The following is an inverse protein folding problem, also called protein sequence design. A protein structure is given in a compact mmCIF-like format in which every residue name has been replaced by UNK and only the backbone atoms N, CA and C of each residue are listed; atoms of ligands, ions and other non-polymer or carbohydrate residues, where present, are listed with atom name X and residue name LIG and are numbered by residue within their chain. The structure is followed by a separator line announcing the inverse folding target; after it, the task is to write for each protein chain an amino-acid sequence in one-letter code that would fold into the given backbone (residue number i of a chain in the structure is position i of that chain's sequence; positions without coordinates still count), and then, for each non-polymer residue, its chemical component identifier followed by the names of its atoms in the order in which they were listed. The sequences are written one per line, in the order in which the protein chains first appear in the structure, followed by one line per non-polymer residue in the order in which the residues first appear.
data_IF_123742441178
#
_entry.id   IF_123742441178
#
_cell.length_a   1.000
_cell.length_b   1.000
_cell.length_c   1.000
_cell.angle_alpha   90.00
_cell.angle_beta   90.00
_cell.angle_gamma   90.00
#
_symmetry.space_group_name_H-M   'P 1'
#
loop_
_entity.id
_entity.type
_entity.pdbx_description
1 polymer ?
#
# COMPACT_ATOMS: atom_id res chain seq x y z
N UNK A 1 21.35 16.91 19.00
CA UNK A 1 20.05 16.07 18.40
C UNK A 1 20.33 14.78 17.74
N UNK A 2 19.98 13.41 18.05
CA UNK A 2 20.51 11.97 17.49
C UNK A 2 20.36 11.77 16.32
N UNK A 3 21.29 10.54 16.02
CA UNK A 3 21.01 10.33 15.04
C UNK A 3 19.73 9.06 14.63
N UNK A 4 19.00 8.92 15.79
CA UNK A 4 17.88 8.04 15.49
C UNK A 4 16.71 8.90 15.22
N UNK A 5 16.30 10.24 15.33
CA UNK A 5 15.27 10.91 15.38
C UNK A 5 15.39 11.23 13.30
N UNK A 6 16.73 11.64 12.93
CA UNK A 6 16.57 11.35 11.56
C UNK A 6 16.34 10.15 10.54
N UNK A 7 17.13 8.97 11.17
CA UNK A 7 16.45 7.76 10.54
C UNK A 7 14.82 7.37 10.40
N UNK A 8 14.39 7.92 11.84
CA UNK A 8 13.02 7.98 12.24
C UNK A 8 12.32 8.34 11.09
N UNK A 9 12.70 9.69 10.90
CA UNK A 9 11.94 10.48 10.07
C UNK A 9 12.06 10.33 8.04
N UNK A 10 13.38 9.47 8.18
CA UNK A 10 13.44 8.49 6.94
C UNK A 10 12.27 7.10 6.80
N UNK A 11 12.62 6.67 7.64
CA UNK A 11 11.65 5.54 7.47
C UNK A 11 10.14 5.50 7.59
N UNK A 12 9.59 6.66 8.24
CA UNK A 12 8.47 7.38 8.30
C UNK A 12 8.02 7.66 6.75
N UNK A 13 8.74 8.66 5.91
CA UNK A 13 8.55 9.00 4.88
C UNK A 13 8.78 8.11 3.81
N UNK A 14 9.72 6.96 3.39
CA UNK A 14 9.49 5.40 3.13
C UNK A 14 8.37 4.77 3.15
N UNK A 15 7.80 4.91 4.09
CA UNK A 15 6.55 3.91 4.83
C UNK A 15 5.29 4.80 3.64
N UNK A 16 4.96 5.71 3.97
CA UNK A 16 4.29 7.17 3.17
C UNK A 16 4.35 6.72 2.11
N UNK A 17 5.36 6.91 1.39
CA UNK A 17 5.40 6.98 -0.33
C UNK A 17 5.24 5.57 -0.61
N UNK A 18 5.67 3.96 0.19
CA UNK A 18 4.64 3.07 -0.40
C UNK A 18 3.43 2.96 0.07
N UNK A 19 2.88 3.36 1.17
CA UNK A 19 1.45 3.36 0.89
C UNK A 19 0.44 4.07 -0.01
N UNK A 20 1.11 5.72 -0.62
CA UNK A 20 0.57 5.60 -1.79
C UNK A 20 0.73 5.11 -2.92
N UNK A 21 1.76 4.08 -3.33
CA UNK A 21 1.98 3.67 -4.14
C UNK A 21 1.23 2.34 -4.26
N UNK A 22 0.93 2.21 -3.12
CA UNK A 22 0.17 0.52 -3.05
C UNK A 22 -1.12 1.06 -3.46
N UNK A 23 -1.93 2.05 -2.52
CA UNK A 23 -3.13 2.43 -2.58
C UNK A 23 -3.40 3.13 -4.26
N UNK A 24 -2.72 3.04 -5.20
CA UNK A 24 -2.16 3.69 -6.41
C UNK A 24 -2.75 2.62 -7.27
N UNK A 25 -1.84 1.33 -6.97
CA UNK A 25 -2.10 -0.10 -7.88
C UNK A 25 -3.53 -0.57 -7.13
N UNK A 26 -3.59 -0.58 -6.15
CA UNK A 26 -5.46 -0.64 -5.64
C UNK A 26 -6.53 -0.22 -6.11
N UNK A 27 -6.27 1.09 -6.34
CA UNK A 27 -7.32 1.87 -6.74
C UNK A 27 -6.89 1.52 -8.74
N UNK A 28 -6.07 1.78 -9.11
CA UNK A 28 -5.65 1.31 -10.56
C UNK A 28 -6.57 -0.64 -10.81
N UNK A 29 -6.39 -1.50 -10.02
CA UNK A 29 -6.75 -2.88 -9.99
C UNK A 29 -8.37 -2.78 -9.73
N UNK A 30 -8.79 -2.35 -9.12
CA UNK A 30 -10.07 -1.80 -8.75
C UNK A 30 -11.00 -0.91 -9.86
N UNK A 31 -10.35 -0.18 -10.61
CA UNK A 31 -10.94 -0.15 -11.98
C UNK A 31 -10.89 -1.17 -13.18
N UNK A 32 -9.75 -1.74 -12.94
CA UNK A 32 -9.97 -2.55 -14.20
C UNK A 32 -10.77 -3.70 -14.19
N UNK A 33 -10.74 -4.42 -12.84
CA UNK A 33 -11.94 -4.98 -11.98
C UNK A 33 -13.54 -4.78 -13.05
N UNK A 34 -13.61 -3.16 -12.74
CA UNK A 34 -15.23 -2.54 -13.04
C UNK A 34 -14.79 -3.16 -15.00
N UNK A 35 -13.96 -2.58 -15.38
CA UNK A 35 -14.12 -1.83 -16.77
C UNK A 35 -13.73 -2.80 -18.04
N UNK A 36 -12.76 -4.04 -17.71
CA UNK A 36 -11.92 -4.82 -18.60
C UNK A 36 -13.43 -5.61 -18.94
N UNK A 37 -13.78 -5.55 -19.87
CA UNK A 37 -14.21 -7.22 -20.81
C UNK A 37 -13.06 -8.13 -20.86
N UNK A 38 -13.09 -9.10 -19.72
CA UNK A 38 -11.79 -10.04 -19.86
C UNK A 38 -11.42 -10.50 -20.75
N UNK A 39 -10.32 -10.97 -20.76
CA UNK A 39 -9.23 -11.62 -21.25
C UNK A 39 -8.57 -13.32 -20.85
N UNK A 40 -8.10 -13.89 -22.00
CA UNK A 40 -8.10 -15.59 -21.33
C UNK A 40 -7.14 -14.99 -20.06
N UNK A 41 -6.11 -13.97 -20.11
CA UNK A 41 -4.88 -13.96 -19.32
C UNK A 41 -5.59 -12.49 -18.03
N UNK A 42 -6.28 -12.05 -18.23
CA UNK A 42 -6.63 -11.07 -17.57
C UNK A 42 -8.28 -10.86 -17.40
N UNK A 43 -8.99 -11.38 -15.90
CA UNK A 43 -10.46 -11.50 -15.68
C UNK A 43 -10.40 -10.32 -15.09
N UNK A 44 -11.81 -9.92 -15.07
CA UNK A 44 -12.11 -9.14 -13.66
C UNK A 44 -11.96 -9.61 -12.39
N UNK A 45 -11.98 -10.98 -12.62
CA UNK A 45 -11.55 -11.53 -11.01
C UNK A 45 -10.38 -11.63 -10.26
N UNK A 46 -9.45 -11.93 -11.74
CA UNK A 46 -7.84 -11.48 -11.49
C UNK A 46 -7.50 -10.62 -11.05
N UNK A 47 -8.24 -9.16 -11.41
CA UNK A 47 -8.21 -8.11 -10.98
C UNK A 47 -8.51 -7.60 -9.55
N UNK A 48 -9.36 -8.30 -9.20
CA UNK A 48 -9.91 -7.95 -8.23
C UNK A 48 -9.21 -9.26 -7.13
N UNK A 49 -8.46 -9.66 -7.06
CA UNK A 49 -7.36 -10.41 -6.66
C UNK A 49 -6.08 -9.77 -6.11
N UNK A 50 -5.73 -9.26 -7.12
CA UNK A 50 -4.26 -8.02 -7.05
C UNK A 50 -5.02 -6.96 -6.28
N UNK A 51 -6.07 -6.38 -6.53
CA UNK A 51 -6.27 -5.27 -6.17
C UNK A 51 -6.44 -5.96 -4.30
N UNK A 52 -7.34 -6.53 -3.55
CA UNK A 52 -6.99 -7.51 -2.28
C UNK A 52 -5.54 -7.19 -1.96
N UNK A 53 -4.79 -8.12 -2.42
CA UNK A 53 -3.23 -8.17 -2.15
C UNK A 53 -2.62 -6.85 -2.03
N UNK A 54 -2.89 -5.89 -3.13
CA UNK A 54 -2.15 -4.68 -2.59
C UNK A 54 -3.18 -3.73 -1.81
N UNK A 55 -4.05 -4.37 -1.21
CA UNK A 55 -5.16 -3.28 -0.21
C UNK A 55 -4.18 -4.23 1.09
N UNK A 56 -4.45 -5.17 1.55
CA UNK A 56 -3.59 -6.27 2.39
C UNK A 56 -2.21 -5.32 2.64
N UNK A 57 -1.39 -5.38 1.49
CA UNK A 57 0.24 -4.94 1.80
C UNK A 57 -0.08 -3.37 2.17
N UNK A 58 -0.84 -2.87 1.68
CA UNK A 58 -1.03 -1.14 2.40
C UNK A 58 -1.51 -1.15 3.51
N UNK A 59 -2.56 -2.07 4.02
CA UNK A 59 -2.71 -2.04 5.61
C UNK A 59 -1.94 -2.51 6.42
N UNK A 60 -1.07 -3.73 5.74
CA UNK A 60 0.08 -4.03 6.70
C UNK A 60 1.40 -2.78 7.00
N UNK A 61 1.42 -2.00 6.20
CA UNK A 61 2.30 -1.21 5.88
C UNK A 61 1.80 0.31 6.82
N UNK A 62 0.13 0.80 6.94
CA UNK A 62 -0.29 1.28 7.82
C UNK A 62 -0.13 1.26 8.91
N UNK A 63 -0.04 -0.32 9.59
CA UNK A 63 0.00 -0.26 10.81
C UNK A 63 1.14 -0.49 10.93
N UNK A 64 2.59 -0.60 10.12
CA UNK A 64 3.88 -0.44 10.78
C UNK A 64 4.42 1.13 10.93
N UNK A 65 3.61 1.62 10.27
CA UNK A 65 3.51 3.38 10.46
C UNK A 65 2.98 3.65 11.65
N UNK A 66 1.51 3.06 12.32
CA UNK A 66 1.29 3.48 13.33
C UNK A 66 2.25 3.18 14.48
N UNK A 67 2.64 1.76 14.51
CA UNK A 67 3.09 1.37 15.49
C UNK A 67 4.94 2.26 15.80
N UNK A 68 5.08 3.17 14.76
CA UNK A 68 6.51 3.70 14.51
C UNK A 68 5.67 5.37 15.57
N UNK A 69 4.42 5.52 15.17
CA UNK A 69 3.72 6.36 15.88
C UNK A 69 3.43 6.15 17.76
N UNK A 70 3.01 4.96 17.73
CA UNK A 70 2.85 5.11 19.29
C UNK A 70 4.29 4.92 20.26
N UNK A 71 5.27 4.44 19.21
CA UNK A 71 6.47 4.50 20.07
C UNK A 71 7.18 5.51 19.98
N UNK A 72 6.63 6.67 20.18
CA UNK A 72 6.88 7.96 20.22
C UNK A 72 7.01 8.68 21.63
N UNK A 73 6.00 7.50 22.42
CA UNK A 73 6.18 7.53 24.19
C UNK A 73 7.27 6.49 24.33
#
# INVERSE_FOLDING_TARGET
MGKRKIERKKRKKRLLKQIKGLKTQEDKHILKSQDEQGSKDTTPKYWGKEAEIYGSDKDDRIDKLEKIEKNKE
#
